data_IF_264682751066
#
_entry.id   IF_264682751066
#
_cell.length_a   1.000
_cell.length_b   1.000
_cell.length_c   1.000
_cell.angle_alpha   90.00
_cell.angle_beta   90.00
_cell.angle_gamma   90.00
#
_symmetry.space_group_name_H-M   'P 1'
#
loop_
_entity.id
_entity.type
_entity.pdbx_description
1 polymer ?
#
# COMPACT_ATOMS: atom_id res chain seq x y z
N UNK A 1 -5.26 -18.62 -10.09
CA UNK A 1 -4.75 -18.97 -8.77
C UNK A 1 -4.89 -20.82 -8.55
N UNK A 2 -3.74 -21.18 -8.12
CA UNK A 2 -4.96 -22.16 -6.99
C UNK A 2 -3.90 -22.69 -6.07
N UNK A 3 -4.63 -23.36 -4.89
CA UNK A 3 -4.26 -23.36 -3.90
C UNK A 3 -3.70 -24.99 -3.75
N UNK A 4 -2.58 -25.48 -3.91
CA UNK A 4 -2.28 -27.15 -3.79
C UNK A 4 -1.72 -27.79 -2.89
N UNK A 5 -1.72 -27.23 -2.12
CA UNK A 5 -1.83 -27.40 -0.53
C UNK A 5 -2.16 -26.80 0.64
N UNK A 6 -2.07 -27.16 1.97
CA UNK A 6 -2.05 -25.96 2.88
C UNK A 6 -1.16 -24.82 2.83
N UNK A 7 -0.26 -25.18 2.78
CA UNK A 7 1.39 -24.12 2.54
C UNK A 7 1.88 -24.04 1.31
N UNK A 8 1.22 -23.80 0.30
CA UNK A 8 1.55 -24.07 -1.40
C UNK A 8 0.31 -23.63 -2.02
N UNK A 9 0.65 -22.05 -2.91
CA UNK A 9 -0.05 -21.88 -3.78
C UNK A 9 0.25 -21.97 -4.70
N UNK A 10 -0.36 -21.86 -6.21
CA UNK A 10 0.33 -21.77 -7.61
C UNK A 10 -0.17 -20.24 -8.26
N UNK A 11 0.57 -19.77 -9.60
CA UNK A 11 0.27 -18.73 -9.19
C UNK A 11 0.82 -18.56 -11.22
N UNK A 12 -0.58 -19.33 -12.09
CA UNK A 12 -0.22 -19.38 -13.38
C UNK A 12 -0.35 -17.85 -14.43
N UNK A 13 1.23 -17.66 -14.75
CA UNK A 13 1.32 -16.79 -15.80
C UNK A 13 1.38 -17.33 -16.93
N UNK A 14 1.92 -16.16 -18.25
CA UNK A 14 1.63 -16.52 -19.40
C UNK A 14 2.61 -16.69 -19.64
N UNK A 15 3.94 -17.04 -18.95
CA UNK A 15 5.06 -17.20 -19.19
C UNK A 15 5.71 -18.86 -17.93
N UNK A 16 4.40 -19.34 -17.79
CA UNK A 16 4.73 -20.49 -16.33
C UNK A 16 4.01 -20.19 -14.78
N UNK A 17 4.03 -21.28 -15.07
CA UNK A 17 3.19 -21.10 -13.08
C UNK A 17 4.63 -21.09 -12.41
N UNK A 18 4.53 -19.92 -11.32
CA UNK A 18 4.98 -19.47 -9.86
C UNK A 18 4.70 -20.33 -9.21
N UNK A 19 5.38 -20.99 -8.62
CA UNK A 19 5.05 -21.73 -6.66
C UNK A 19 5.50 -20.84 -5.62
N UNK A 20 4.51 -20.44 -4.51
CA UNK A 20 4.40 -19.76 -3.35
C UNK A 20 4.42 -20.85 -2.40
N UNK A 21 5.65 -21.06 -1.55
CA UNK A 21 5.04 -21.92 -0.30
C UNK A 21 5.41 -21.22 0.99
N UNK A 22 4.68 -21.55 2.04
CA UNK A 22 4.81 -20.89 2.90
C UNK A 22 5.99 -21.27 3.80
N UNK A 23 6.74 -20.66 4.83
CA UNK A 23 7.77 -21.37 5.23
C UNK A 23 7.39 -21.64 7.30
N UNK A 24 7.26 -22.86 7.91
CA UNK A 24 7.26 -22.92 9.46
C UNK A 24 7.97 -21.70 10.08
N UNK A 25 7.93 -21.70 11.59
CA UNK A 25 6.73 -22.51 12.14
C UNK A 25 5.66 -21.83 11.15
N UNK A 26 4.07 -23.03 10.91
CA UNK A 26 2.89 -22.64 10.25
C UNK A 26 2.15 -21.97 11.08
N UNK A 27 1.83 -21.97 12.16
CA UNK A 27 1.08 -21.88 13.33
C UNK A 27 1.38 -20.55 14.08
N UNK A 28 2.69 -19.73 14.12
CA UNK A 28 3.13 -18.69 15.09
C UNK A 28 3.64 -17.46 13.51
N UNK A 29 2.76 -16.97 13.42
CA UNK A 29 2.51 -16.12 12.34
C UNK A 29 3.70 -14.84 12.40
N UNK A 30 4.49 -14.45 13.47
CA UNK A 30 5.92 -13.66 13.49
C UNK A 30 7.00 -14.57 13.38
N UNK A 31 6.84 -15.84 13.16
CA UNK A 31 7.96 -16.85 13.31
C UNK A 31 8.25 -17.66 11.92
N UNK A 32 7.21 -17.88 11.13
CA UNK A 32 7.08 -18.21 9.72
C UNK A 32 6.69 -17.42 8.52
N UNK A 33 6.16 -18.05 7.72
CA UNK A 33 5.92 -16.69 6.09
C UNK A 33 4.55 -17.25 5.61
N UNK A 34 3.86 -16.69 5.31
CA UNK A 34 2.52 -17.35 4.47
C UNK A 34 1.77 -16.53 3.77
N UNK A 35 1.71 -17.01 2.35
CA UNK A 35 1.39 -16.65 1.10
C UNK A 35 -0.35 -17.01 1.20
N UNK A 36 -1.01 -15.58 1.02
CA UNK A 36 -2.17 -15.94 0.85
C UNK A 36 -3.16 -15.08 -0.67
N UNK A 37 -3.88 -15.33 -1.21
CA UNK A 37 -4.44 -14.48 -2.42
C UNK A 37 -5.03 -14.01 -2.14
N UNK A 38 -4.84 -12.37 -2.37
CA UNK A 38 -6.08 -11.10 -2.11
C UNK A 38 -6.81 -10.81 -3.12
N UNK A 39 -5.98 -10.25 -4.19
CA UNK A 39 -7.10 -9.96 -5.31
C UNK A 39 -6.54 -10.28 -6.86
N UNK A 40 -6.88 -10.09 -7.84
CA UNK A 40 -6.62 -10.00 -9.09
C UNK A 40 -7.59 -9.05 -10.04
N UNK A 41 -6.83 -8.15 -10.39
CA UNK A 41 -7.20 -7.28 -11.75
C UNK A 41 -6.60 -6.60 -13.02
N UNK A 42 -7.26 -6.95 -14.04
CA UNK A 42 -6.47 -6.70 -15.50
C UNK A 42 -5.46 -7.65 -15.29
N UNK A 43 -3.99 -7.13 -15.45
CA UNK A 43 -2.89 -8.20 -15.74
C UNK A 43 -1.80 -8.16 -14.68
N UNK A 44 -2.37 -8.36 -13.28
CA UNK A 44 -1.69 -8.52 -11.99
C UNK A 44 -2.59 -9.85 -11.36
N UNK A 45 -1.68 -10.05 -10.02
CA UNK A 45 -1.86 -11.29 -9.07
C UNK A 45 -1.41 -10.46 -7.61
N UNK A 46 -2.48 -10.11 -6.70
CA UNK A 46 -2.18 -9.73 -5.51
C UNK A 46 -1.86 -10.80 -4.53
N UNK A 47 -0.47 -11.12 -3.84
CA UNK A 47 -0.72 -12.11 -2.63
C UNK A 47 -0.23 -11.79 -1.62
N UNK A 48 -0.72 -11.43 -0.32
CA UNK A 48 -0.58 -11.47 0.81
C UNK A 48 0.50 -11.96 1.12
N UNK A 49 2.02 -11.58 1.77
CA UNK A 49 3.28 -12.14 2.16
C UNK A 49 3.17 -11.50 3.36
N UNK A 50 3.27 -12.47 4.73
CA UNK A 50 3.60 -12.73 6.09
C UNK A 50 4.54 -13.35 6.30
N UNK A 51 5.48 -12.40 6.61
CA UNK A 51 7.01 -12.67 7.08
C UNK A 51 7.60 -12.02 8.32
N UNK A 52 7.83 -12.62 9.38
CA UNK A 52 7.93 -12.00 10.49
C UNK A 52 7.12 -10.81 10.75
N UNK A 53 7.77 -10.05 11.36
CA UNK A 53 6.88 -8.09 11.40
C UNK A 53 6.59 -7.69 9.91
N UNK A 54 6.34 -8.24 9.17
CA UNK A 54 6.77 -7.74 7.46
C UNK A 54 5.57 -7.76 6.91
N UNK A 55 4.33 -7.31 7.58
CA UNK A 55 2.79 -7.14 6.40
C UNK A 55 2.88 -6.87 5.24
N UNK A 56 3.30 -7.49 3.85
CA UNK A 56 3.51 -6.81 2.77
C UNK A 56 2.77 -7.87 2.05
N UNK A 57 3.16 -7.61 0.92
CA UNK A 57 2.46 -8.33 -0.49
C UNK A 57 3.83 -8.87 -1.71
N UNK A 58 3.31 -9.47 -2.61
CA UNK A 58 3.81 -9.67 -3.87
C UNK A 58 2.98 -9.43 -4.69
N UNK A 59 3.34 -8.46 -5.64
CA UNK A 59 2.44 -7.86 -7.11
C UNK A 59 3.06 -8.73 -7.64
N UNK A 60 2.48 -9.73 -8.69
CA UNK A 60 2.67 -10.66 -9.83
C UNK A 60 2.45 -9.83 -11.30
N UNK A 61 3.06 -9.58 -12.31
CA UNK A 61 2.60 -9.62 -13.52
C UNK A 61 2.22 -10.63 -14.22
N UNK A 62 0.98 -11.00 -14.52
CA UNK A 62 0.69 -12.11 -14.95
C UNK A 62 1.18 -12.79 -16.71
N UNK A 63 1.73 -11.21 -17.37
CA UNK A 63 1.97 -11.32 -18.88
C UNK A 63 3.91 -11.66 -18.62
N UNK A 64 4.42 -11.31 -17.94
CA UNK A 64 5.88 -10.90 -17.52
C UNK A 64 6.40 -12.11 -16.61
N UNK A 65 5.26 -12.36 -15.93
CA UNK A 65 5.70 -13.43 -14.62
C UNK A 65 6.67 -12.78 -13.55
N UNK A 66 6.39 -11.10 -13.80
CA UNK A 66 7.53 -10.83 -12.86
C UNK A 66 7.21 -10.25 -11.76
N UNK A 67 7.67 -10.37 -10.23
CA UNK A 67 6.88 -10.20 -8.96
C UNK A 67 7.62 -9.08 -8.28
N UNK A 68 6.78 -8.25 -8.39
CA UNK A 68 7.36 -6.25 -8.12
C UNK A 68 6.98 -6.20 -6.28
N UNK A 69 7.61 -5.53 -5.74
CA UNK A 69 7.32 -5.02 -3.98
C UNK A 69 5.36 -5.14 -4.44
N UNK A 70 4.61 -6.06 -3.34
CA UNK A 70 3.23 -5.44 -3.37
C UNK A 70 3.22 -4.98 -1.74
N UNK A 71 2.00 -4.90 -1.35
CA UNK A 71 1.28 -4.74 -0.27
C UNK A 71 -0.03 -5.42 0.53
N UNK A 72 -0.42 -4.73 1.19
CA UNK A 72 -2.28 -5.57 2.00
C UNK A 72 -2.67 -4.92 1.00
N UNK A 73 -2.75 -3.47 0.04
CA UNK A 73 -3.22 -2.73 -0.89
C UNK A 73 -2.52 -2.82 -2.65
N UNK A 74 -2.82 -2.75 -3.49
CA UNK A 74 -2.16 -1.79 -4.40
C UNK A 74 -3.09 -1.27 -5.30
N UNK A 75 -2.53 0.03 -6.16
CA UNK A 75 -3.20 0.72 -6.89
C UNK A 75 -2.74 0.92 -7.78
N UNK A 76 -2.76 1.05 -9.30
CA UNK A 76 -2.14 0.96 -10.19
C UNK A 76 -2.48 2.18 -10.70
N UNK A 77 -1.17 2.91 -11.70
CA UNK A 77 -1.93 4.04 -12.10
C UNK A 77 -2.33 3.81 -13.58
N UNK A 78 -3.08 4.89 -14.68
CA UNK A 78 -4.11 4.48 -15.68
C UNK A 78 -2.89 4.05 -16.59
N UNK A 79 -1.65 4.94 -16.80
CA UNK A 79 -0.64 4.95 -17.62
C UNK A 79 0.20 3.66 -16.99
N UNK A 80 0.18 2.84 -16.40
CA UNK A 80 0.99 1.99 -15.91
C UNK A 80 2.87 2.25 -15.69
N UNK A 81 2.71 3.99 -15.58
CA UNK A 81 4.20 4.22 -14.94
C UNK A 81 4.36 3.97 -14.02
N UNK A 82 3.42 3.89 -12.64
CA UNK A 82 3.84 3.54 -11.57
C UNK A 82 2.59 2.78 -10.57
N UNK A 83 2.68 2.48 -9.41
CA UNK A 83 2.12 1.79 -8.66
C UNK A 83 1.76 2.51 -7.09
N UNK A 84 0.86 2.80 -6.30
CA UNK A 84 0.78 2.52 -4.88
C UNK A 84 0.91 1.20 -4.07
N UNK A 85 1.93 0.72 -3.23
CA UNK A 85 1.95 -0.10 -2.53
C UNK A 85 1.58 -0.08 -1.11
N UNK A 86 0.49 -0.57 -0.23
CA UNK A 86 0.31 0.02 0.72
C UNK A 86 1.20 -1.06 2.02
N UNK A 87 1.59 -0.89 3.02
CA UNK A 87 2.15 -2.19 3.41
C UNK A 87 2.35 -1.64 5.18
N UNK A 88 2.44 -2.28 6.16
CA UNK A 88 2.63 -2.19 7.44
C UNK A 88 3.23 -3.36 7.83
N UNK A 89 3.74 -2.78 8.58
CA UNK A 89 4.68 -3.35 9.57
C UNK A 89 4.00 -3.52 10.98
N UNK A 90 4.91 -4.77 11.73
CA UNK A 90 4.44 -5.01 13.37
C UNK A 90 4.59 -3.20 14.18
N UNK A 91 3.97 -3.41 15.15
CA UNK A 91 3.87 -1.74 16.20
C UNK A 91 3.82 -0.72 15.51
N UNK A 92 3.56 -0.48 13.97
CA UNK A 92 3.62 1.05 13.37
C UNK A 92 1.95 1.36 13.69
N UNK A 93 1.61 2.41 13.89
CA UNK A 93 0.43 3.32 14.21
C UNK A 93 -0.25 3.81 13.26
N UNK A 94 0.15 3.14 12.07
CA UNK A 94 -0.68 3.29 10.86
C UNK A 94 0.28 3.08 9.38
N UNK A 95 -0.04 2.76 8.37
CA UNK A 95 -0.05 2.58 7.12
C UNK A 95 0.92 2.98 6.29
N UNK A 96 2.38 1.98 6.33
CA UNK A 96 3.30 2.85 5.27
C UNK A 96 2.78 2.71 3.53
N UNK A 97 3.09 3.59 2.78
CA UNK A 97 1.92 4.42 1.46
C UNK A 97 3.10 4.60 0.84
N UNK A 98 4.04 3.37 -0.36
CA UNK A 98 4.74 4.01 -1.47
C UNK A 98 4.48 4.04 -2.71
N UNK A 99 4.88 4.74 -3.29
CA UNK A 99 4.63 4.60 -4.79
C UNK A 99 6.23 4.13 -5.58
N UNK A 100 5.82 3.28 -6.28
CA UNK A 100 6.79 2.71 -7.08
C UNK A 100 7.08 2.85 -8.45
N UNK A 101 7.91 2.51 -9.22
CA UNK A 101 7.93 2.34 -10.50
C UNK A 101 8.17 1.00 -10.72
N UNK A 102 7.29 0.40 -12.24
CA UNK A 102 7.69 -1.03 -11.99
C UNK A 102 8.92 -1.33 -12.43
N UNK A 103 10.31 -0.97 -12.21
CA UNK A 103 11.45 -0.91 -11.72
C UNK A 103 11.62 -1.76 -10.34
N UNK A 104 10.78 -1.07 -9.61
CA UNK A 104 11.03 -1.36 -8.25
C UNK A 104 11.58 -0.41 -7.65
N UNK A 105 11.95 0.77 -8.11
CA UNK A 105 12.20 1.85 -7.68
C UNK A 105 11.28 2.89 -6.80
N UNK A 106 11.22 3.04 -5.62
CA UNK A 106 10.63 4.16 -4.88
C UNK A 106 11.12 5.37 -5.20
N UNK A 107 9.50 6.05 -5.36
CA UNK A 107 9.49 7.26 -5.90
C UNK A 107 8.98 8.20 -4.82
N UNK A 108 8.01 7.48 -3.89
CA UNK A 108 8.12 8.47 -2.40
C UNK A 108 7.87 7.09 -1.59
N UNK A 109 7.80 7.71 -0.23
CA UNK A 109 7.47 7.00 0.69
C UNK A 109 6.70 7.86 1.56
N UNK A 110 5.39 7.80 1.93
CA UNK A 110 4.84 8.48 2.83
C UNK A 110 3.87 7.65 4.02
N UNK A 111 2.84 7.57 4.57
CA UNK A 111 2.07 6.86 5.78
C UNK A 111 0.91 7.17 5.51
N UNK A 112 -0.07 6.09 5.91
CA UNK A 112 -1.78 7.08 6.03
C UNK A 112 -1.75 7.98 6.97
N UNK A 113 -1.35 8.59 7.24
CA UNK A 113 -1.76 9.56 8.69
C UNK A 113 -1.16 10.87 7.57
N UNK A 114 -1.72 12.26 7.48
CA UNK A 114 -1.57 13.06 7.63
C UNK A 114 -1.41 13.99 8.88
N UNK A 115 0.11 14.33 8.77
CA UNK A 115 0.50 15.14 10.05
C UNK A 115 -0.62 16.79 10.30
N UNK A 116 -0.15 17.50 11.66
CA UNK A 116 -0.07 18.60 11.81
C UNK A 116 1.58 19.13 11.04
N UNK A 117 1.29 20.44 10.85
CA UNK A 117 2.78 21.08 10.26
C UNK A 117 3.69 21.28 11.09
N UNK A 118 3.63 20.74 12.68
CA UNK A 118 4.68 20.47 12.96
C UNK A 118 5.55 19.41 12.92
N UNK A 119 4.72 18.37 12.07
CA UNK A 119 4.93 17.06 11.56
C UNK A 119 5.21 15.94 12.39
N UNK A 120 4.69 16.36 13.88
CA UNK A 120 4.21 15.04 14.79
C UNK A 120 3.40 14.28 15.00
N UNK A 121 1.88 15.14 14.95
CA UNK A 121 0.61 14.54 15.76
C UNK A 121 -0.47 14.19 14.17
N UNK A 122 -0.24 13.57 14.38
CA UNK A 122 -1.39 12.95 13.51
C UNK A 122 -3.01 13.80 13.27
N UNK A 123 -3.65 14.03 12.30
CA UNK A 123 -4.63 14.83 12.55
C UNK A 123 -6.09 14.40 11.64
N UNK A 124 -5.44 13.68 10.85
CA UNK A 124 -6.30 12.53 9.66
C UNK A 124 -5.96 11.59 9.63
N UNK A 125 -6.41 10.48 8.78
CA UNK A 125 -6.47 9.25 8.59
C UNK A 125 -6.49 9.11 7.06
N UNK A 126 -5.66 9.23 6.10
CA UNK A 126 -5.67 8.89 5.09
C UNK A 126 -6.49 7.41 4.24
N UNK A 127 -7.49 7.43 3.41
CA UNK A 127 -8.05 5.68 2.91
C UNK A 127 -8.74 5.81 1.48
N UNK A 128 -8.47 4.70 0.58
CA UNK A 128 -9.05 4.95 -0.12
C UNK A 128 -8.56 5.17 -1.71
N UNK A 129 -7.20 4.86 -1.02
CA UNK A 129 -6.37 5.82 -2.41
C UNK A 129 -6.69 5.66 -4.01
N UNK A 130 -6.21 6.16 -4.69
CA UNK A 130 -6.87 5.99 -6.01
C UNK A 130 -6.21 6.70 -7.00
N UNK A 131 -5.96 6.74 -8.21
CA UNK A 131 -5.09 7.71 -9.58
C UNK A 131 -6.36 8.74 -10.10
N UNK A 132 -5.90 9.42 -10.07
CA UNK A 132 -6.52 10.60 -11.43
C UNK A 132 -5.62 10.80 -12.42
N UNK A 133 -5.58 10.23 -13.48
CA UNK A 133 -4.77 10.61 -14.14
C UNK A 133 -3.25 9.84 -13.74
N UNK A 134 -2.50 10.91 -13.46
CA UNK A 134 -1.17 10.64 -12.87
C UNK A 134 -0.71 10.95 -11.63
N UNK A 135 -1.79 11.96 -10.88
CA UNK A 135 -1.98 12.30 -9.45
C UNK A 135 -2.85 11.34 -8.16
N UNK A 136 -2.06 10.81 -7.51
CA UNK A 136 -2.47 10.03 -6.44
C UNK A 136 -3.56 11.10 -5.42
N UNK A 137 -4.40 10.42 -5.28
CA UNK A 137 -5.92 10.46 -4.04
C UNK A 137 -6.12 9.89 -3.35
N UNK A 138 -6.77 10.67 -2.12
CA UNK A 138 -6.75 9.89 -1.13
C UNK A 138 -7.88 10.61 0.10
N UNK A 139 -8.98 10.11 0.46
CA UNK A 139 -10.08 10.53 1.57
C UNK A 139 -9.11 10.80 2.70
N UNK A 140 -9.10 12.34 3.21
CA UNK A 140 -8.93 12.53 4.27
C UNK A 140 -9.99 12.38 5.23
N UNK A 141 -9.54 11.91 6.55
CA UNK A 141 -10.85 11.82 7.47
C UNK A 141 -10.38 12.26 8.80
N UNK A 142 -10.72 13.48 9.36
CA UNK A 142 -10.35 14.11 10.91
C UNK A 142 -10.55 12.77 11.67
N UNK A 143 -9.18 12.65 12.79
CA UNK A 143 -9.08 11.86 13.96
C UNK A 143 -10.30 12.42 15.05
N UNK A 144 -10.80 13.62 15.33
CA UNK A 144 -11.35 14.28 16.09
C UNK A 144 -12.61 14.03 15.86
N UNK A 145 -12.87 13.65 14.27
CA UNK A 145 -14.45 14.34 14.11
C UNK A 145 -14.31 13.15 12.30
N UNK A 146 -15.09 11.69 12.74
CA UNK A 146 -15.04 10.78 11.02
C UNK A 146 -16.35 11.27 10.33
N UNK A 147 -17.13 12.39 10.47
CA UNK A 147 -17.44 13.58 9.61
C UNK A 147 -16.76 14.19 8.74
N UNK A 148 -15.76 14.73 9.26
CA UNK A 148 -15.32 15.37 8.55
C UNK A 148 -14.19 15.30 7.61
N UNK A 149 -14.48 15.22 6.44
CA UNK A 149 -13.79 14.65 5.30
C UNK A 149 -13.43 15.16 4.16
N UNK A 150 -12.43 14.83 3.76
CA UNK A 150 -12.14 15.93 1.86
C UNK A 150 -11.03 15.51 1.41
N UNK A 151 -11.41 15.40 0.12
CA UNK A 151 -10.27 14.74 -1.04
C UNK A 151 -8.63 15.39 -1.06
N UNK A 152 -7.76 14.73 -0.79
CA UNK A 152 -6.35 15.25 -0.60
C UNK A 152 -5.97 14.55 -1.90
N UNK A 153 -4.49 15.21 -2.06
CA UNK A 153 -4.10 14.75 -3.26
C UNK A 153 -2.48 14.95 -3.12
N UNK A 154 -1.56 13.68 -3.75
CA UNK A 154 -0.29 13.54 -3.57
C UNK A 154 0.33 15.13 -4.75
N UNK A 155 1.04 15.47 -3.92
CA UNK A 155 1.46 16.83 -5.15
C UNK A 155 3.08 16.73 -4.41
N UNK A 156 4.38 17.41 -5.25
CA UNK A 156 5.39 17.30 -4.88
C UNK A 156 5.74 18.91 -5.78
N UNK A 157 6.28 19.47 -4.10
CA UNK A 157 6.77 20.87 -4.25
C UNK A 157 8.43 21.26 -3.67
N UNK A 158 8.96 21.40 -4.98
CA UNK A 158 9.98 21.50 -4.96
C UNK A 158 11.13 20.43 -4.61
N UNK A 159 10.70 18.64 -4.66
CA UNK A 159 11.43 17.43 -4.10
C UNK A 159 10.66 17.39 -3.09
N UNK A 160 9.60 18.19 -2.28
CA UNK A 160 9.12 17.59 -1.02
C UNK A 160 7.50 17.25 -1.48
N UNK A 161 7.62 15.61 -1.04
CA UNK A 161 6.30 15.23 -1.26
C UNK A 161 5.11 15.53 -0.20
N UNK A 162 3.96 16.37 -0.17
CA UNK A 162 2.94 16.43 0.79
C UNK A 162 1.14 16.17 0.12
N UNK A 163 0.98 15.49 0.57
CA UNK A 163 -0.57 15.37 0.77
C UNK A 163 -1.36 17.02 0.83
N UNK A 164 -2.34 17.41 -0.36
CA UNK A 164 -2.53 18.74 -0.28
C UNK A 164 -4.42 18.72 -0.94
N UNK A 165 -5.32 20.07 -0.51
CA UNK A 165 -5.41 20.85 0.63
C UNK A 165 -5.29 20.26 1.68
N UNK A 166 -4.51 20.55 2.47
CA UNK A 166 -4.74 20.83 4.22
C UNK A 166 -5.55 21.43 4.72
N UNK A 167 -6.33 20.92 5.86
CA UNK A 167 -7.59 21.11 6.58
C UNK A 167 -7.23 21.40 7.76
N UNK A 168 -7.87 22.02 8.55
CA UNK A 168 -7.24 22.19 10.23
C UNK A 168 -8.53 21.18 10.46
N UNK A 169 -8.20 19.92 11.65
CA UNK A 169 -9.86 19.45 11.85
C UNK A 169 -10.01 19.97 13.43
N UNK A 170 -9.32 20.80 14.06
CA UNK A 170 -10.09 21.40 15.24
C UNK A 170 -9.59 23.14 14.67
N UNK A 171 -10.32 23.71 15.76
CA UNK A 171 -9.60 25.49 15.70
C UNK A 171 -8.52 25.58 16.18
N UNK A 172 -7.52 24.77 17.30
CA UNK A 172 -6.64 25.07 17.44
C UNK A 172 -5.64 24.66 16.76
N UNK A 173 -6.14 23.43 15.38
CA UNK A 173 -4.92 23.25 14.20
C UNK A 173 -5.27 24.32 12.94
N UNK A 174 -5.92 25.27 13.03
CA UNK A 174 -5.92 26.85 12.16
C UNK A 174 -4.90 27.44 12.65
N UNK A 175 -4.64 27.76 14.11
CA UNK A 175 -3.77 28.81 15.01
C UNK A 175 -2.34 28.56 15.09
N UNK A 176 -1.67 28.52 13.93
CA UNK A 176 -0.49 28.66 14.33
C UNK A 176 0.74 28.89 13.29
#
# INVERSE_FOLDING_TARGET
MRRVGAHRLEVTTDVGTQVFADSPPYDEPLDGAEYRYCDRGDAYVLLHHRDGDSFGGVLIDIRSGRQLPGGIEVVIAPDRSRYLAVTQSDGMDGEQWRVLDFNKRPLISTTSMLLSQDGATGIAELSAPTWFGTQLQATATCLSDDTQQWQVRLTNAQGAWNWQPRRACDATDAAQ
#
